data_IF_517343910300
#
_entry.id   IF_517343910300
#
_cell.length_a   1.000
_cell.length_b   1.000
_cell.length_c   1.000
_cell.angle_alpha   90.00
_cell.angle_beta   90.00
_cell.angle_gamma   90.00
#
_symmetry.space_group_name_H-M   'P 1'
#
loop_
_entity.id
_entity.type
_entity.pdbx_description
1 polymer ?
#
# COMPACT_ATOMS: atom_id res chain seq x y z
N UNK A 1 -42.82 7.39 95.87
CA UNK A 1 -44.34 7.21 95.08
C UNK A 1 -43.57 7.00 93.56
N UNK A 2 -43.50 5.70 93.02
CA UNK A 2 -43.52 4.64 92.59
C UNK A 2 -43.30 4.61 90.96
N UNK A 3 -42.15 4.26 90.00
CA UNK A 3 -41.20 4.39 89.03
C UNK A 3 -42.80 3.97 88.12
N UNK A 4 -42.52 4.15 86.58
CA UNK A 4 -43.07 3.02 85.48
C UNK A 4 -42.83 3.75 84.18
N UNK A 5 -42.15 2.37 83.08
CA UNK A 5 -41.50 2.27 82.86
C UNK A 5 -42.46 3.09 81.53
N UNK A 6 -41.46 3.28 80.47
CA UNK A 6 -42.10 3.43 78.47
C UNK A 6 -40.82 2.38 78.23
N UNK A 7 -41.56 1.77 77.68
CA UNK A 7 -41.01 0.39 76.88
C UNK A 7 -40.79 0.79 74.93
N UNK A 8 -39.40 0.54 74.80
CA UNK A 8 -38.99 0.92 73.04
C UNK A 8 -39.62 -0.18 72.30
N UNK A 9 -40.55 0.02 71.51
CA UNK A 9 -40.77 -1.02 70.16
C UNK A 9 -39.08 -0.53 69.45
N UNK A 10 -38.21 -1.62 69.18
CA UNK A 10 -37.07 -1.47 68.26
C UNK A 10 -38.36 -1.74 66.72
N UNK A 11 -38.31 -1.22 65.48
CA UNK A 11 -38.40 -1.59 64.42
C UNK A 11 -37.03 -1.69 63.53
N UNK A 12 -36.98 -2.76 62.96
CA UNK A 12 -35.43 -3.65 61.98
C UNK A 12 -36.33 -3.50 61.03
N UNK A 13 -36.17 -2.50 60.25
CA UNK A 13 -36.00 -2.57 58.70
C UNK A 13 -34.74 -2.89 58.23
N UNK A 14 -34.61 -3.91 58.07
CA UNK A 14 -33.90 -4.87 56.86
C UNK A 14 -34.20 -4.69 55.20
N UNK A 15 -33.95 -3.87 54.41
CA UNK A 15 -34.35 -4.28 52.86
C UNK A 15 -33.23 -4.13 52.33
N UNK A 16 -33.20 -5.27 51.46
CA UNK A 16 -31.51 -5.66 50.69
C UNK A 16 -31.26 -4.26 49.62
N UNK A 17 -29.69 -4.00 50.14
CA UNK A 17 -29.02 -3.53 48.76
C UNK A 17 -28.76 -4.86 47.76
N UNK A 18 -29.38 -4.40 46.76
CA UNK A 18 -29.46 -5.02 45.43
C UNK A 18 -28.17 -4.56 44.85
N UNK A 19 -26.70 -5.48 45.23
CA UNK A 19 -25.19 -5.22 44.61
C UNK A 19 -25.85 -5.18 42.71
N UNK A 20 -26.01 -4.50 41.89
CA UNK A 20 -25.71 -4.61 40.44
C UNK A 20 -24.11 -5.04 40.42
N UNK A 21 -23.91 -6.33 40.38
CA UNK A 21 -23.40 -6.90 39.47
C UNK A 21 -23.14 -6.35 38.01
N UNK A 22 -22.38 -5.45 37.52
CA UNK A 22 -21.95 -5.29 36.26
C UNK A 22 -21.11 -6.64 36.46
N UNK A 23 -21.62 -7.26 35.23
CA UNK A 23 -20.27 -7.98 34.64
C UNK A 23 -19.46 -7.71 33.33
N UNK A 24 -18.54 -7.07 33.84
CA UNK A 24 -17.59 -6.42 33.14
C UNK A 24 -16.92 -7.89 32.94
N UNK A 25 -16.92 -8.55 31.83
CA UNK A 25 -16.45 -9.55 31.22
C UNK A 25 -14.85 -8.73 30.30
N UNK A 26 -14.26 -9.33 30.46
CA UNK A 26 -12.34 -8.68 30.11
C UNK A 26 -12.58 -8.34 28.70
N UNK A 27 -12.94 -6.67 28.99
CA UNK A 27 -12.32 -6.20 27.48
C UNK A 27 -11.29 -6.63 26.77
N UNK A 28 -11.20 -7.57 26.69
CA UNK A 28 -9.75 -7.70 26.05
C UNK A 28 -9.39 -6.55 24.62
N UNK A 29 -8.08 -5.93 25.48
CA UNK A 29 -7.60 -4.91 24.21
C UNK A 29 -7.54 -5.71 23.29
N UNK A 30 -8.56 -4.50 22.13
CA UNK A 30 -8.30 -4.56 20.71
C UNK A 30 -7.21 -3.47 19.83
N UNK A 31 -6.09 -4.07 19.79
CA UNK A 31 -5.00 -2.64 19.25
C UNK A 31 -5.20 -3.08 17.07
N UNK A 32 -5.88 -2.24 16.77
CA UNK A 32 -6.11 -2.40 15.45
C UNK A 32 -4.61 -1.49 14.71
N UNK A 33 -4.76 -1.74 13.83
CA UNK A 33 -3.58 -1.24 12.56
C UNK A 33 -4.08 -1.24 11.33
N UNK A 34 -3.81 0.18 10.57
CA UNK A 34 -4.22 0.16 9.27
C UNK A 34 -2.85 0.21 8.39
N UNK A 35 -2.51 -0.49 7.46
CA UNK A 35 -1.80 -0.27 6.15
C UNK A 35 -1.50 -0.43 4.49
N UNK A 36 -1.22 0.38 4.15
CA UNK A 36 -0.98 0.25 2.87
C UNK A 36 0.05 -0.58 2.13
N UNK A 37 -0.47 -1.54 0.99
CA UNK A 37 0.38 -2.20 0.90
C UNK A 37 0.74 -1.91 -0.62
N UNK A 38 1.54 -1.28 -1.71
CA UNK A 38 1.22 -0.49 -2.83
C UNK A 38 -0.20 0.05 -2.90
N UNK A 39 -1.01 -0.49 -3.71
CA UNK A 39 -2.69 -0.13 -3.81
C UNK A 39 -3.75 -1.51 -2.89
N UNK A 40 -2.98 -2.06 -1.78
CA UNK A 40 -3.39 -3.18 -1.18
C UNK A 40 -3.89 -2.01 0.19
N UNK A 41 -5.18 -2.22 0.19
CA UNK A 41 -5.30 -1.88 2.22
C UNK A 41 -5.99 -3.19 2.87
N UNK A 42 -4.78 -3.05 4.06
CA UNK A 42 -4.76 -3.92 4.71
C UNK A 42 -5.04 -3.64 6.33
N UNK A 43 -6.13 -3.91 6.94
CA UNK A 43 -6.50 -4.09 8.65
C UNK A 43 -6.21 -5.12 9.16
N UNK A 44 -5.59 -4.68 10.28
CA UNK A 44 -4.97 -5.96 11.35
C UNK A 44 -5.35 -5.48 12.61
N UNK A 45 -6.14 -6.73 13.32
CA UNK A 45 -6.70 -6.36 14.46
C UNK A 45 -6.13 -7.84 15.32
N UNK A 46 -5.06 -7.57 16.73
CA UNK A 46 -4.85 -8.12 17.78
C UNK A 46 -5.95 -8.57 18.36
N UNK A 47 -6.11 -9.90 18.81
CA UNK A 47 -6.97 -10.36 19.30
C UNK A 47 -6.23 -10.80 20.44
N UNK A 48 -6.99 -10.85 21.56
CA UNK A 48 -6.46 -11.28 23.42
C UNK A 48 -4.85 -10.50 23.84
N UNK A 49 -4.09 -11.42 24.10
CA UNK A 49 -2.96 -10.94 24.56
C UNK A 49 -1.93 -10.80 23.06
N UNK A 50 -2.57 -10.69 22.48
CA UNK A 50 -1.57 -10.80 20.81
C UNK A 50 -1.38 -12.14 20.46
N UNK A 51 -1.77 -13.40 21.06
CA UNK A 51 -1.30 -14.26 20.46
C UNK A 51 -1.99 -14.41 18.93
N UNK A 52 -3.08 -14.27 18.44
CA UNK A 52 -3.76 -14.31 17.40
C UNK A 52 -3.81 -12.77 16.40
N UNK A 53 -3.44 -12.65 15.21
CA UNK A 53 -4.01 -11.46 14.41
C UNK A 53 -4.95 -11.72 13.14
N UNK A 54 -5.86 -10.88 13.52
CA UNK A 54 -7.20 -10.79 12.43
C UNK A 54 -6.48 -9.97 11.22
N UNK A 55 -6.22 -10.65 10.29
CA UNK A 55 -5.77 -9.63 9.13
C UNK A 55 -7.10 -9.36 7.93
N UNK A 56 -7.99 -8.37 7.44
CA UNK A 56 -8.12 -7.69 6.31
C UNK A 56 -7.99 -7.35 5.22
N UNK A 57 -8.01 -8.19 4.13
CA UNK A 57 -8.14 -7.09 2.84
C UNK A 57 -8.99 -7.94 1.55
N UNK A 58 -9.14 -6.88 0.68
CA UNK A 58 -9.92 -7.09 -0.03
C UNK A 58 -11.30 -8.21 0.53
N UNK A 59 -11.87 -7.38 1.34
CA UNK A 59 -13.05 -8.16 2.17
C UNK A 59 -12.86 -10.28 2.79
N UNK A 60 -11.61 -9.98 2.49
CA UNK A 60 -11.12 -11.46 2.79
C UNK A 60 -10.60 -11.32 4.32
N UNK A 61 -10.42 -12.17 5.39
CA UNK A 61 -10.09 -11.83 6.41
C UNK A 61 -9.17 -13.32 6.97
N UNK A 62 -8.39 -13.28 7.21
CA UNK A 62 -7.22 -14.42 7.99
C UNK A 62 -7.37 -14.06 9.25
N UNK A 63 -7.31 -15.39 9.97
CA UNK A 63 -6.47 -15.68 10.74
C UNK A 63 -5.50 -16.48 11.10
N UNK A 64 -4.17 -15.34 12.11
CA UNK A 64 -2.92 -16.21 12.05
C UNK A 64 -2.49 -16.25 13.57
N UNK A 65 -1.24 -16.83 13.53
CA UNK A 65 -1.31 -17.24 15.22
C UNK A 65 0.43 -16.91 15.23
N UNK A 66 0.62 -16.08 16.40
CA UNK A 66 2.13 -15.86 16.81
C UNK A 66 2.82 -16.40 16.36
N UNK A 67 4.37 -16.42 15.33
CA UNK A 67 5.32 -17.04 15.27
C UNK A 67 6.89 -16.35 15.75
N UNK A 68 7.93 -17.43 16.28
CA UNK A 68 9.13 -16.68 17.15
C UNK A 68 9.08 -16.11 15.56
N UNK A 69 10.43 -14.89 15.95
CA UNK A 69 10.92 -14.37 15.53
C UNK A 69 12.08 -13.20 15.75
N UNK A 70 13.28 -13.14 15.70
CA UNK A 70 14.50 -12.51 15.90
C UNK A 70 14.09 -11.02 15.86
N UNK A 71 13.28 -10.37 15.22
CA UNK A 71 12.40 -8.81 15.24
C UNK A 71 11.63 -8.78 14.79
N UNK A 72 10.57 -7.88 15.45
CA UNK A 72 8.81 -7.24 14.88
C UNK A 72 8.41 -8.62 15.43
N UNK A 73 7.45 -8.54 15.36
CA UNK A 73 5.72 -9.28 15.41
C UNK A 73 5.44 -10.36 14.38
N UNK A 74 5.54 -11.16 14.06
CA UNK A 74 5.33 -12.30 12.98
C UNK A 74 4.33 -13.38 13.41
N UNK A 75 3.05 -13.06 12.23
CA UNK A 75 1.91 -14.45 12.43
C UNK A 75 2.31 -14.69 11.14
N UNK A 76 1.70 -16.30 11.21
CA UNK A 76 1.78 -17.49 10.20
C UNK A 76 0.30 -17.77 10.15
N UNK A 77 -0.21 -18.43 9.27
CA UNK A 77 -1.39 -19.22 9.08
C UNK A 77 -0.84 -20.91 9.77
N UNK A 78 -1.91 -21.19 9.89
CA UNK A 78 -1.53 -22.53 10.79
C UNK A 78 -1.39 -23.54 9.83
N UNK A 79 -1.84 -23.75 8.89
CA UNK A 79 -1.18 -24.61 7.26
C UNK A 79 -0.71 -24.35 6.61
N UNK A 80 0.17 -22.92 6.64
CA UNK A 80 0.44 -22.19 5.06
C UNK A 80 1.34 -21.82 6.08
N UNK A 81 2.53 -21.65 5.84
CA UNK A 81 4.25 -20.83 6.57
C UNK A 81 4.01 -19.90 5.30
N UNK A 82 3.92 -19.83 4.52
CA UNK A 82 3.65 -18.64 3.17
C UNK A 82 2.80 -17.92 3.44
N UNK A 83 1.70 -18.31 4.14
CA UNK A 83 0.78 -17.23 4.00
C UNK A 83 1.03 -16.61 5.77
N UNK A 84 1.55 -15.36 5.51
CA UNK A 84 1.91 -14.70 7.06
C UNK A 84 2.27 -12.96 6.86
N UNK A 85 2.01 -12.15 8.26
CA UNK A 85 2.09 -10.81 8.43
C UNK A 85 3.16 -10.54 9.10
N UNK A 86 4.31 -9.65 8.92
CA UNK A 86 5.48 -9.63 9.39
C UNK A 86 5.63 -8.15 9.72
N UNK A 87 5.02 -7.43 11.01
CA UNK A 87 5.27 -6.16 11.13
C UNK A 87 6.52 -5.91 11.68
N UNK A 88 7.35 -4.45 12.06
CA UNK A 88 8.32 -4.31 12.33
C UNK A 88 7.94 -2.85 12.48
N UNK A 89 7.68 -2.14 13.48
CA UNK A 89 7.74 -0.55 13.64
C UNK A 89 6.89 -0.17 12.48
N UNK A 90 6.87 1.16 11.89
CA UNK A 90 5.71 1.37 10.99
C UNK A 90 5.56 0.49 9.81
N UNK A 91 6.36 -0.48 9.31
CA UNK A 91 6.39 -1.33 8.32
C UNK A 91 5.65 -2.54 8.59
N UNK A 92 5.64 -3.15 7.80
CA UNK A 92 5.03 -4.94 7.29
C UNK A 92 5.01 -5.54 6.42
N UNK A 93 5.57 -6.88 6.31
CA UNK A 93 5.42 -7.60 5.22
C UNK A 93 4.12 -8.54 5.00
N UNK A 94 4.04 -8.38 4.40
CA UNK A 94 2.60 -9.53 3.61
C UNK A 94 2.49 -10.06 2.66
N UNK A 95 2.12 -11.97 3.14
CA UNK A 95 2.15 -12.33 1.83
C UNK A 95 1.13 -13.54 2.07
N UNK A 96 0.38 -13.77 0.99
CA UNK A 96 -1.12 -15.10 0.90
C UNK A 96 -0.45 -15.94 0.00
N UNK A 97 -0.42 -17.26 0.55
CA UNK A 97 0.16 -18.82 -0.29
C UNK A 97 1.08 -18.46 -1.69
N UNK A 98 2.26 -17.22 -0.89
CA UNK A 98 3.93 -17.36 -1.51
C UNK A 98 3.50 -16.37 -2.16
N UNK A 99 1.97 -15.53 -2.74
CA UNK A 99 2.51 -14.20 -3.43
C UNK A 99 2.71 -12.81 -2.18
N UNK A 100 3.53 -12.95 -2.58
CA UNK A 100 4.28 -11.16 -2.00
C UNK A 100 3.75 -9.99 -2.12
N UNK A 101 3.10 -9.06 -1.38
CA UNK A 101 3.03 -7.49 -1.82
C UNK A 101 3.91 -6.76 -1.63
N UNK A 102 3.83 -5.82 -2.19
CA UNK A 102 4.87 -4.46 -1.85
C UNK A 102 5.01 -4.24 -0.02
N UNK A 103 5.78 -3.83 0.48
CA UNK A 103 6.03 -3.22 1.82
C UNK A 103 4.54 -2.57 2.44
N UNK A 104 4.19 -3.35 3.03
CA UNK A 104 2.88 -2.72 3.87
C UNK A 104 3.15 -1.22 4.75
N UNK A 105 2.56 -0.15 4.66
CA UNK A 105 3.04 0.99 5.46
C UNK A 105 1.99 1.22 5.69
N UNK A 106 1.96 2.16 7.09
CA UNK A 106 1.26 2.54 8.06
C UNK A 106 1.33 4.25 7.48
N UNK A 107 0.12 5.21 8.29
CA UNK A 107 0.33 6.21 7.59
C UNK A 107 1.56 7.51 8.24
N UNK A 108 1.70 8.08 7.26
CA UNK A 108 3.56 8.68 7.21
C UNK A 108 4.64 7.50 7.61
N UNK A 109 4.54 6.25 7.31
CA UNK A 109 5.21 5.51 6.75
C UNK A 109 6.00 5.39 5.54
N UNK A 110 7.39 5.32 5.29
CA UNK A 110 7.83 5.30 3.93
C UNK A 110 8.78 4.21 3.67
N UNK A 111 8.81 3.77 2.37
CA UNK A 111 9.50 2.62 2.01
C UNK A 111 10.94 3.29 1.86
N UNK A 112 12.17 2.27 2.99
CA UNK A 112 13.79 2.53 2.89
C UNK A 112 14.21 1.55 2.22
N UNK A 113 14.81 1.82 1.03
CA UNK A 113 15.79 3.06 0.85
C UNK A 113 14.62 4.07 0.27
N UNK A 114 14.76 5.08 1.08
CA UNK A 114 13.55 6.30 -0.45
C UNK A 114 14.65 7.12 -0.61
N UNK A 115 13.77 7.12 -2.40
CA UNK A 115 14.71 8.09 -3.49
C UNK A 115 13.84 8.96 -3.96
N UNK A 116 14.62 10.13 -4.52
CA UNK A 116 13.96 10.84 -5.06
C UNK A 116 14.75 12.07 -6.11
N UNK A 117 14.14 12.45 -6.64
CA UNK A 117 14.63 13.50 -7.99
C UNK A 117 13.32 14.59 -8.78
N UNK A 118 14.65 15.62 -8.77
CA UNK A 118 13.95 16.92 -9.47
C UNK A 118 15.08 17.47 -10.79
N UNK A 119 14.32 18.34 -11.63
CA UNK A 119 14.78 18.37 -12.59
C UNK A 119 15.47 19.75 -13.20
N UNK A 120 14.62 20.80 -12.02
CA UNK A 120 15.04 22.31 -12.22
C UNK A 120 15.56 22.73 -10.83
N UNK A 121 17.17 23.07 -10.59
CA UNK A 121 17.76 22.17 -11.15
C UNK A 121 17.86 20.91 -10.73
N UNK A 122 18.94 19.86 -11.60
CA UNK A 122 18.98 18.90 -11.39
C UNK A 122 19.50 18.16 -9.88
N UNK A 123 18.37 17.20 -9.32
CA UNK A 123 19.04 17.07 -7.99
C UNK A 123 18.17 15.37 -7.95
N UNK A 124 19.21 14.12 -7.00
CA UNK A 124 18.57 13.60 -6.23
C UNK A 124 19.11 13.30 -4.94
N UNK A 125 17.82 12.27 -4.14
CA UNK A 125 18.25 12.25 -2.79
C UNK A 125 18.01 10.78 -2.43
N UNK A 126 19.15 10.07 -2.18
CA UNK A 126 18.69 8.91 -1.24
C UNK A 126 18.46 8.90 0.41
N UNK A 127 17.43 8.35 1.33
CA UNK A 127 17.01 8.45 2.24
C UNK A 127 17.40 6.82 2.89
N UNK A 128 18.60 6.87 3.53
CA UNK A 128 18.52 5.30 4.23
C UNK A 128 18.88 5.23 5.60
N UNK A 129 18.73 4.77 6.19
CA UNK A 129 19.63 4.68 8.03
C UNK A 129 19.73 5.83 8.37
N UNK A 130 18.81 6.99 8.54
CA UNK A 130 19.01 7.94 9.11
C UNK A 130 19.54 9.24 8.81
N UNK A 131 19.96 8.80 7.42
CA UNK A 131 21.45 9.53 6.46
C UNK A 131 20.83 9.85 4.81
N UNK A 132 20.53 10.85 4.26
CA UNK A 132 20.55 11.45 3.33
C UNK A 132 21.74 11.47 2.31
N UNK A 133 21.82 11.25 0.89
CA UNK A 133 23.08 11.76 0.25
C UNK A 133 21.97 12.52 -0.80
N UNK A 134 22.87 13.27 -1.15
CA UNK A 134 22.53 14.56 -1.50
C UNK A 134 23.28 14.67 -2.78
N UNK A 135 22.74 14.23 -3.90
CA UNK A 135 23.97 14.70 -5.86
C UNK A 135 23.17 15.54 -6.46
N UNK A 136 23.48 16.46 -6.48
CA UNK A 136 23.79 17.44 -7.43
C UNK A 136 24.40 17.27 -8.96
N UNK A 137 24.15 17.04 -9.98
CA UNK A 137 25.12 16.59 -11.15
C UNK A 137 25.88 18.01 -11.53
N UNK A 138 25.42 18.82 -11.19
CA UNK A 138 26.08 19.92 -12.15
C UNK A 138 26.88 20.62 -10.96
N UNK A 139 27.12 20.34 -9.70
CA UNK A 139 28.29 20.76 -8.98
C UNK A 139 29.26 20.26 -8.46
N UNK A 140 30.27 20.56 -8.74
CA UNK A 140 31.64 20.15 -8.32
C UNK A 140 31.91 19.57 -7.12
N UNK A 141 32.02 17.98 -6.98
CA UNK A 141 32.01 17.68 -5.93
C UNK A 141 32.01 16.19 -5.78
N UNK A 142 31.77 15.40 -4.74
CA UNK A 142 30.79 14.22 -4.21
C UNK A 142 29.72 14.51 -3.88
N UNK A 143 28.91 13.44 -4.18
CA UNK A 143 27.58 13.12 -3.18
C UNK A 143 27.31 13.96 -1.90
N UNK A 144 26.70 14.74 -0.92
CA UNK A 144 26.77 15.63 0.17
C UNK A 144 26.12 14.18 1.30
N UNK A 145 26.43 13.77 2.29
CA UNK A 145 26.48 12.85 3.31
C UNK A 145 26.00 14.21 4.06
N UNK A 146 24.30 13.75 4.45
CA UNK A 146 23.73 14.31 5.47
C UNK A 146 23.36 13.77 6.66
N UNK A 147 23.99 13.55 7.84
CA UNK A 147 22.89 12.85 8.94
C UNK A 147 21.63 13.36 9.45
N UNK A 148 20.07 13.16 9.09
CA UNK A 148 19.38 12.95 9.34
C UNK A 148 18.68 12.94 11.08
N UNK A 149 17.50 14.06 11.87
CA UNK A 149 16.81 14.27 12.49
C UNK A 149 15.47 14.22 11.86
N UNK A 150 14.96 13.27 12.47
CA UNK A 150 13.54 12.94 11.98
C UNK A 150 12.89 13.72 12.79
N UNK A 151 12.01 14.97 12.17
CA UNK A 151 11.26 15.64 13.42
C UNK A 151 9.51 15.59 13.89
N UNK A 152 9.31 14.94 12.13
CA UNK A 152 7.70 14.89 11.83
C UNK A 152 7.08 14.20 10.95
N UNK A 153 6.47 12.77 11.03
CA UNK A 153 6.27 12.17 10.47
C UNK A 153 4.07 12.12 10.68
N UNK A 154 3.55 12.08 9.65
CA UNK A 154 1.83 12.51 9.77
C UNK A 154 1.56 11.50 8.63
N UNK A 155 -0.16 11.38 8.66
CA UNK A 155 -0.48 10.94 7.74
C UNK A 155 -0.65 11.40 6.06
N UNK A 156 -0.12 12.43 5.91
CA UNK A 156 0.13 13.06 4.95
C UNK A 156 1.48 12.87 4.62
N UNK A 157 2.69 12.76 4.89
CA UNK A 157 3.86 12.57 4.60
C UNK A 157 4.82 12.61 6.17
N UNK A 158 6.09 13.09 5.60
CA UNK A 158 7.28 12.69 6.57
C UNK A 158 8.26 14.08 6.20
N UNK A 159 8.93 14.35 7.75
CA UNK A 159 9.56 15.78 6.89
C UNK A 159 11.01 15.23 7.84
N UNK A 160 11.83 15.25 7.25
CA UNK A 160 13.47 15.05 7.53
C UNK A 160 13.92 16.20 7.66
N UNK A 161 14.81 16.51 8.55
CA UNK A 161 15.54 17.51 8.18
C UNK A 161 17.38 16.99 9.02
N UNK A 162 18.27 17.85 8.37
CA UNK A 162 19.60 17.80 8.81
C UNK A 162 20.23 18.98 8.51
N UNK A 163 21.64 18.67 8.96
CA UNK A 163 22.79 20.39 8.29
C UNK A 163 23.47 19.95 7.27
N UNK A 164 23.86 20.61 6.23
CA UNK A 164 24.92 20.80 5.36
C UNK A 164 25.97 21.88 5.65
N UNK A 165 26.91 21.95 5.77
CA UNK A 165 27.72 23.31 5.53
C UNK A 165 27.20 24.25 6.81
N UNK A 166 27.22 23.99 7.85
CA UNK A 166 26.29 24.79 8.92
C UNK A 166 24.68 25.62 8.25
N UNK A 167 24.37 25.11 7.32
CA UNK A 167 22.83 24.96 6.94
C UNK A 167 21.85 24.21 7.39
N UNK A 168 20.39 24.16 7.49
CA UNK A 168 19.62 24.03 7.55
C UNK A 168 19.07 22.98 6.06
N UNK A 169 19.07 21.74 5.92
CA UNK A 169 18.36 21.06 5.08
C UNK A 169 17.09 20.55 5.54
N UNK A 170 16.31 20.61 4.76
CA UNK A 170 14.44 20.03 5.09
C UNK A 170 14.54 19.47 4.10
N UNK A 171 14.01 18.12 4.04
CA UNK A 171 13.30 17.39 2.64
C UNK A 171 11.99 16.44 2.94
N UNK A 172 10.85 17.43 2.74
CA UNK A 172 9.43 17.49 2.82
C UNK A 172 8.92 16.26 1.77
N UNK A 173 8.70 14.90 2.28
CA UNK A 173 8.06 14.13 1.41
C UNK A 173 6.29 13.98 1.27
N UNK A 174 5.40 14.56 0.59
CA UNK A 174 4.24 14.28 0.81
C UNK A 174 3.66 13.20 -0.22
N UNK A 175 2.41 12.14 0.73
CA UNK A 175 1.90 11.09 -0.28
C UNK A 175 0.71 11.71 -1.25
N UNK A 176 1.41 12.21 -2.40
CA UNK A 176 0.58 12.11 -3.30
C UNK A 176 1.04 12.55 -4.36
N UNK A 177 0.45 11.84 -5.61
CA UNK A 177 0.80 11.19 -6.95
C UNK A 177 1.82 12.52 -7.54
N UNK A 178 2.78 12.47 -8.15
CA UNK A 178 3.88 13.01 -8.87
C UNK A 178 3.83 12.86 -10.09
N UNK A 179 3.90 13.63 -11.16
CA UNK A 179 4.36 13.44 -12.59
C UNK A 179 5.77 14.27 -12.67
N UNK A 180 6.91 14.04 -13.02
CA UNK A 180 7.90 14.39 -13.80
C UNK A 180 7.77 15.06 -14.88
N UNK A 181 8.05 15.67 -14.64
CA UNK A 181 8.08 16.93 -15.94
C UNK A 181 8.76 17.02 -17.11
N UNK A 182 9.95 15.94 -16.85
CA UNK A 182 10.32 15.46 -18.44
C UNK A 182 10.40 14.64 -18.63
N UNK A 183 10.11 13.62 -18.30
CA UNK A 183 9.51 11.75 -18.23
C UNK A 183 8.65 11.88 -18.76
N UNK A 184 7.75 12.36 -17.51
CA UNK A 184 5.96 11.96 -17.76
C UNK A 184 5.63 10.81 -17.04
N UNK A 185 6.84 10.03 -16.16
CA UNK A 185 6.85 8.75 -15.45
C UNK A 185 6.46 9.93 -13.90
N UNK A 186 5.34 8.60 -13.31
CA UNK A 186 4.64 8.88 -11.80
C UNK A 186 5.17 8.28 -11.32
N UNK A 187 5.06 8.97 -10.08
CA UNK A 187 5.64 8.47 -8.72
C UNK A 187 4.50 8.67 -7.51
N UNK A 188 4.75 7.95 -6.31
CA UNK A 188 3.97 7.65 -5.19
C UNK A 188 3.58 9.14 -4.01
N UNK A 189 4.57 9.79 -4.57
CA UNK A 189 5.02 11.01 -3.19
C UNK A 189 5.93 12.63 -4.39
N UNK A 190 5.19 13.73 -4.02
CA UNK A 190 5.86 14.38 -4.18
C UNK A 190 6.89 15.54 -3.00
N UNK A 191 7.77 15.84 -3.32
CA UNK A 191 9.28 16.07 -2.88
C UNK A 191 9.77 17.08 -3.11
N UNK A 192 9.94 18.13 -1.61
CA UNK A 192 10.30 19.25 -1.60
C UNK A 192 11.80 19.50 -0.44
N UNK A 193 12.99 19.90 -1.58
CA UNK A 193 14.15 19.74 -0.95
C UNK A 193 14.59 21.45 -0.61
N UNK A 194 14.76 21.96 0.46
CA UNK A 194 14.55 22.87 1.15
C UNK A 194 16.27 23.29 1.66
N UNK A 195 17.27 23.72 0.95
CA UNK A 195 18.70 24.21 0.99
C UNK A 195 18.99 25.50 1.13
N UNK A 196 19.90 26.00 1.98
CA UNK A 196 19.96 27.17 1.76
C UNK A 196 19.30 28.30 1.13
N UNK A 197 18.41 28.14 1.72
CA UNK A 197 16.26 28.71 1.23
C UNK A 197 16.07 28.99 -0.04
N UNK A 198 17.07 27.91 -0.86
CA UNK A 198 16.40 27.94 -2.31
C UNK A 198 15.13 26.02 -2.19
N UNK A 199 14.19 26.16 -2.90
CA UNK A 199 13.21 25.38 -2.92
C UNK A 199 13.72 24.52 -4.38
N UNK A 200 13.48 23.28 -4.24
CA UNK A 200 13.88 22.18 -5.23
C UNK A 200 12.54 21.65 -4.98
N UNK A 201 11.68 20.97 -6.36
CA UNK A 201 10.97 20.32 -6.37
C UNK A 201 11.22 19.13 -7.02
N UNK A 202 10.23 18.07 -6.79
CA UNK A 202 10.64 16.75 -7.17
C UNK A 202 9.35 15.96 -6.94
N UNK A 203 9.97 14.11 -7.34
CA UNK A 203 9.03 13.14 -7.37
C UNK A 203 9.52 12.23 -6.30
N UNK A 204 9.03 11.12 -6.00
CA UNK A 204 9.96 10.00 -5.09
C UNK A 204 9.44 9.30 -4.64
N UNK A 205 9.59 8.00 -4.26
CA UNK A 205 9.38 6.70 -3.75
C UNK A 205 9.32 5.89 -5.12
N UNK A 206 8.68 4.49 -4.65
CA UNK A 206 9.26 3.49 -5.69
C UNK A 206 7.42 3.39 -6.97
N UNK A 207 7.95 3.68 -8.38
CA UNK A 207 6.85 3.77 -9.26
C UNK A 207 5.94 2.69 -9.06
N UNK A 208 6.24 1.66 -9.00
CA UNK A 208 5.93 0.07 -8.72
C UNK A 208 4.41 0.19 -7.69
N UNK A 209 4.67 1.02 -6.93
CA UNK A 209 3.90 1.06 -5.87
C UNK A 209 2.44 1.26 -6.95
N UNK A 210 2.29 2.32 -7.58
CA UNK A 210 1.10 2.60 -8.14
C UNK A 210 0.16 1.70 -8.81
N UNK A 211 1.24 0.80 -8.84
CA UNK A 211 0.46 -0.67 -10.01
C UNK A 211 0.20 -2.01 -8.94
N UNK A 212 1.13 -2.01 -8.45
CA UNK A 212 1.22 -3.53 -7.63
C UNK A 212 -0.01 -3.32 -5.97
N UNK A 213 -0.40 -4.37 -6.17
CA UNK A 213 -1.00 -4.75 -4.75
C UNK A 213 -2.84 -3.98 -5.35
N UNK A 214 -3.12 -4.56 -6.34
CA UNK A 214 -4.59 -4.38 -6.93
C UNK A 214 -4.39 -5.00 -7.94
N UNK A 215 -5.31 -5.80 -8.18
CA UNK A 215 -6.33 -6.58 -9.43
C UNK A 215 -7.07 -5.33 -9.94
N UNK A 216 -6.86 -5.19 -11.19
CA UNK A 216 -7.39 -3.65 -11.95
C UNK A 216 -8.33 -4.85 -13.05
N UNK A 217 -9.64 -4.28 -12.86
CA UNK A 217 -10.46 -4.68 -13.93
C UNK A 217 -10.12 -3.83 -15.28
N UNK A 218 -10.18 -4.05 -16.23
CA UNK A 218 -10.21 -3.40 -17.94
C UNK A 218 -11.62 -2.97 -17.96
N UNK A 219 -12.31 -1.49 -18.10
CA UNK A 219 -13.41 -1.41 -18.54
C UNK A 219 -13.41 -1.01 -20.08
N UNK A 220 -12.31 -0.19 -20.46
CA UNK A 220 -12.35 0.19 -22.29
C UNK A 220 -10.80 -0.50 -22.51
N UNK A 221 -11.11 -1.00 -24.09
CA UNK A 221 -10.18 -1.11 -24.68
C UNK A 221 -10.50 -0.09 -26.34
N UNK A 222 -9.40 0.51 -25.98
CA UNK A 222 -9.22 1.30 -27.04
C UNK A 222 -10.77 2.35 -27.69
N UNK A 223 -11.22 3.01 -26.79
CA UNK A 223 -12.40 3.57 -27.03
C UNK A 223 -13.73 2.86 -27.39
N UNK A 224 -13.62 1.76 -27.18
CA UNK A 224 -14.56 0.80 -27.69
C UNK A 224 -15.43 0.12 -26.36
N UNK A 225 -15.48 -0.04 -25.48
CA UNK A 225 -15.25 -0.91 -23.87
C UNK A 225 -15.14 -2.33 -23.81
N UNK A 226 -15.95 -2.86 -22.91
CA UNK A 226 -15.84 -4.74 -23.01
C UNK A 226 -16.95 -4.98 -23.48
N UNK A 227 -17.12 -6.54 -23.90
CA UNK A 227 -18.35 -6.89 -23.74
C UNK A 227 -18.51 -7.28 -22.40
N UNK A 228 -20.14 -7.25 -22.34
CA UNK A 228 -20.79 -7.70 -20.83
C UNK A 228 -20.49 -8.90 -20.79
N UNK A 229 -20.15 -8.85 -19.07
CA UNK A 229 -19.37 -10.07 -17.99
C UNK A 229 -18.30 -10.68 -18.84
N UNK A 230 -17.35 -10.10 -19.73
CA UNK A 230 -16.06 -10.68 -19.87
C UNK A 230 -15.11 -9.91 -18.58
N UNK A 231 -15.22 -10.53 -17.60
CA UNK A 231 -14.11 -9.95 -16.91
C UNK A 231 -12.44 -9.80 -17.47
N UNK A 232 -12.06 -8.63 -17.25
CA UNK A 232 -10.52 -8.72 -17.93
C UNK A 232 -9.55 -8.03 -16.84
N UNK A 233 -8.98 -8.67 -16.65
CA UNK A 233 -7.77 -8.63 -15.56
C UNK A 233 -6.42 -7.96 -15.66
N UNK A 234 -5.71 -7.26 -15.06
CA UNK A 234 -4.65 -6.84 -14.82
C UNK A 234 -3.51 -7.24 -13.52
N UNK A 235 -2.86 -7.90 -13.32
CA UNK A 235 -2.55 -7.49 -12.08
C UNK A 235 -0.60 -7.80 -12.20
N UNK A 236 -0.28 -6.63 -11.53
CA UNK A 236 1.43 -6.76 -11.45
C UNK A 236 1.80 -7.40 -9.98
N UNK A 237 2.91 -8.32 -10.29
CA UNK A 237 3.37 -9.21 -8.97
C UNK A 237 4.49 -8.29 -8.69
N UNK A 238 5.36 -9.04 -7.54
CA UNK A 238 6.94 -8.82 -7.63
C UNK A 238 7.87 -9.73 -8.87
N UNK A 239 8.73 -9.23 -8.73
CA UNK A 239 9.88 -9.73 -9.84
C UNK A 239 9.74 -9.72 -11.24
N UNK A 240 8.99 -8.49 -11.47
CA UNK A 240 8.52 -7.74 -12.83
C UNK A 240 7.64 -8.81 -13.26
N UNK A 241 6.69 -9.24 -12.86
CA UNK A 241 5.51 -10.42 -13.39
C UNK A 241 4.19 -9.87 -14.09
N UNK A 242 4.29 -10.00 -14.53
CA UNK A 242 2.02 -9.81 -14.81
C UNK A 242 1.65 -11.12 -15.16
N UNK A 243 0.25 -11.29 -14.53
CA UNK A 243 -1.01 -12.22 -14.96
C UNK A 243 -2.14 -11.60 -14.32
N UNK A 244 -2.95 -12.03 -15.61
CA UNK A 244 -4.37 -11.70 -15.81
C UNK A 244 -5.63 -12.80 -16.31
N UNK A 245 -6.68 -12.20 -16.60
CA UNK A 245 -7.61 -12.73 -17.65
C UNK A 245 -7.51 -11.60 -18.53
N UNK A 246 -7.46 -12.17 -20.09
CA UNK A 246 -7.37 -11.62 -21.21
C UNK A 246 -9.12 -11.43 -21.61
N UNK A 247 -10.06 -11.50 -21.03
CA UNK A 247 -11.33 -12.26 -21.50
C UNK A 247 -11.83 -13.68 -21.58
N UNK A 248 -11.55 -14.60 -22.07
CA UNK A 248 -11.43 -15.97 -22.03
C UNK A 248 -10.29 -16.82 -21.64
N UNK A 249 -9.03 -16.67 -21.47
CA UNK A 249 -8.27 -17.36 -21.08
C UNK A 249 -7.69 -16.47 -19.98
N UNK A 250 -6.92 -16.97 -19.37
CA UNK A 250 -5.44 -16.45 -18.61
C UNK A 250 -4.37 -16.40 -19.11
N UNK A 251 -3.53 -15.24 -18.59
CA UNK A 251 -2.12 -15.12 -19.54
C UNK A 251 -1.28 -14.59 -18.09
N UNK A 252 -0.22 -14.52 -18.48
CA UNK A 252 0.72 -14.00 -17.94
C UNK A 252 2.16 -13.31 -18.89
N UNK A 253 2.90 -12.99 -18.24
CA UNK A 253 4.17 -12.39 -18.79
C UNK A 253 4.93 -11.73 -17.76
N UNK A 254 6.15 -11.10 -18.37
CA UNK A 254 7.25 -9.95 -17.96
C UNK A 254 6.60 -8.61 -18.04
N UNK A 255 6.76 -7.58 -17.10
CA UNK A 255 7.04 -6.03 -17.71
C UNK A 255 8.19 -5.57 -17.26
N UNK A 256 8.80 -4.88 -17.62
CA UNK A 256 10.01 -3.81 -17.06
C UNK A 256 9.55 -2.12 -17.11
N UNK A 257 9.41 -1.35 -15.50
CA UNK A 257 9.08 0.04 -15.35
C UNK A 257 10.37 0.21 -15.65
N UNK A 258 10.40 1.57 -16.10
CA UNK A 258 11.50 2.57 -16.22
C UNK A 258 11.18 3.79 -16.15
N UNK A 259 11.92 5.01 -15.49
CA UNK A 259 11.33 6.50 -16.20
C UNK A 259 10.77 6.77 -17.43
N UNK A 260 11.34 6.04 -18.39
CA UNK A 260 10.80 6.71 -19.78
C UNK A 260 9.30 5.62 -20.08
N UNK A 261 8.78 5.18 -19.28
CA UNK A 261 7.83 4.36 -19.80
C UNK A 261 7.58 2.48 -18.78
N UNK A 262 6.46 1.90 -19.81
CA UNK A 262 6.52 0.58 -19.47
C UNK A 262 6.52 -0.31 -21.01
N UNK A 263 6.75 -1.73 -20.41
CA UNK A 263 7.01 -2.86 -21.41
C UNK A 263 6.62 -3.95 -21.02
N UNK A 264 5.83 -4.74 -22.02
CA UNK A 264 4.98 -5.94 -21.45
C UNK A 264 6.29 -7.06 -22.70
N UNK A 265 6.77 -7.97 -21.70
CA UNK A 265 7.32 -9.23 -22.73
C UNK A 265 6.93 -10.06 -21.94
N UNK A 266 7.21 -11.74 -22.93
CA UNK A 266 7.53 -12.99 -22.98
C UNK A 266 5.68 -13.09 -22.54
N UNK A 267 5.24 -12.59 -23.18
CA UNK A 267 3.50 -12.39 -22.90
C UNK A 267 3.00 -13.88 -23.63
N UNK A 268 2.17 -14.67 -22.65
CA UNK A 268 1.50 -16.13 -22.96
C UNK A 268 0.20 -15.98 -22.93
N UNK A 269 -0.83 -16.98 -23.24
CA UNK A 269 -2.41 -17.30 -23.28
C UNK A 269 -2.29 -18.61 -22.96
N UNK A 270 -3.45 -19.12 -22.26
CA UNK A 270 -3.81 -20.55 -22.31
C UNK A 270 -4.89 -20.79 -23.62
N UNK A 271 -5.07 -21.86 -24.07
CA UNK A 271 -6.58 -21.92 -25.07
C UNK A 271 -7.57 -23.02 -24.02
N UNK A 272 -8.12 -21.82 -23.98
CA UNK A 272 -9.75 -22.39 -23.94
C UNK A 272 -10.64 -21.77 -25.09
N UNK A 273 -11.63 -23.02 -25.90
CA UNK A 273 -12.50 -22.15 -26.70
C UNK A 273 -13.90 -21.66 -26.15
N UNK A 274 -14.24 -20.48 -26.07
CA UNK A 274 -14.96 -19.31 -25.97
C UNK A 274 -15.77 -19.38 -27.02
N UNK A 275 -16.81 -18.32 -26.92
CA UNK A 275 -17.80 -17.69 -28.10
C UNK A 275 -16.96 -16.52 -29.26
N UNK A 276 -17.01 -16.84 -29.85
CA UNK A 276 -15.93 -16.16 -30.71
C UNK A 276 -15.83 -14.25 -30.62
N UNK A 277 -16.76 -13.71 -30.22
CA UNK A 277 -16.51 -12.22 -29.91
C UNK A 277 -15.90 -11.92 -28.68
N UNK A 278 -15.47 -13.10 -27.52
CA UNK A 278 -14.70 -13.42 -26.39
C UNK A 278 -13.17 -13.18 -26.65
N UNK A 279 -13.53 -14.15 -28.11
CA UNK A 279 -12.19 -14.81 -28.59
C UNK A 279 -11.08 -13.48 -28.89
N UNK A 280 -12.08 -12.62 -30.08
CA UNK A 280 -11.48 -11.47 -30.81
C UNK A 280 -11.31 -10.56 -29.66
N UNK A 281 -12.24 -10.25 -28.41
CA UNK A 281 -11.82 -9.03 -27.83
C UNK A 281 -10.19 -9.43 -27.13
N UNK A 282 -10.53 -10.73 -26.87
CA UNK A 282 -9.13 -11.24 -26.12
C UNK A 282 -8.15 -10.88 -27.02
N UNK A 283 -7.71 -11.39 -28.03
CA UNK A 283 -6.70 -11.47 -29.58
C UNK A 283 -6.46 -9.78 -29.44
N UNK A 284 -7.76 -8.68 -29.44
CA UNK A 284 -7.28 -7.09 -29.26
C UNK A 284 -6.79 -6.90 -28.19
N UNK A 285 -6.70 -7.48 -26.90
CA UNK A 285 -6.73 -7.01 -25.98
C UNK A 285 -5.37 -7.33 -25.80
N UNK A 286 -4.71 -8.75 -26.07
CA UNK A 286 -3.69 -9.05 -26.38
C UNK A 286 -1.95 -8.27 -27.21
N UNK A 287 -2.69 -7.86 -28.10
CA UNK A 287 -2.21 -6.86 -29.29
C UNK A 287 -2.00 -5.40 -28.65
N UNK A 288 -2.90 -5.41 -28.07
CA UNK A 288 -2.69 -3.78 -27.23
C UNK A 288 -2.05 -3.95 -25.99
N UNK A 289 -1.95 -4.97 -25.29
CA UNK A 289 -0.94 -4.76 -24.16
C UNK A 289 0.49 -4.67 -24.75
N UNK A 290 0.91 -5.79 -25.85
CA UNK A 290 2.10 -5.46 -26.63
C UNK A 290 2.86 -4.27 -27.00
N UNK A 291 1.95 -3.58 -27.32
CA UNK A 291 1.88 -2.30 -27.63
C UNK A 291 1.95 -1.06 -26.87
N UNK A 292 2.19 -1.41 -25.77
CA UNK A 292 2.24 -0.33 -24.54
C UNK A 292 3.55 0.08 -24.47
N UNK A 293 3.37 1.53 -24.06
CA UNK A 293 4.74 2.37 -23.86
C UNK A 293 4.92 3.34 -22.49
N UNK A 294 3.47 3.24 -22.21
CA UNK A 294 3.03 4.16 -20.94
C UNK A 294 2.42 3.80 -19.98
N UNK A 295 3.00 3.78 -18.98
CA UNK A 295 1.42 3.42 -17.31
C UNK A 295 1.50 4.46 -16.77
N UNK A 296 -0.13 4.92 -16.56
CA UNK A 296 -0.22 5.93 -15.47
C UNK A 296 -1.00 5.77 -14.58
N UNK A 297 -1.40 6.57 -13.65
CA UNK A 297 -2.84 6.11 -12.95
C UNK A 297 -3.08 7.80 -13.38
N UNK A 298 -4.40 7.72 -13.65
CA UNK A 298 -5.37 8.64 -13.82
C UNK A 298 -6.05 9.90 -12.70
N UNK A 299 -6.79 10.45 -13.14
CA UNK A 299 -7.25 11.44 -11.72
C UNK A 299 -8.37 10.48 -11.39
N UNK A 300 -9.23 9.66 -11.76
CA UNK A 300 -9.98 9.54 -10.55
C UNK A 300 -9.53 7.76 -10.19
N UNK A 301 -8.10 7.88 -10.24
CA UNK A 301 -7.60 6.63 -10.38
C UNK A 301 -7.46 5.01 -10.73
N UNK A 302 -7.71 5.45 -12.21
CA UNK A 302 -7.52 4.57 -12.83
C UNK A 302 -6.34 4.56 -13.48
N UNK A 303 -6.24 2.97 -14.04
CA UNK A 303 -4.92 2.74 -14.53
C UNK A 303 -5.03 2.72 -16.15
N UNK A 304 -4.25 3.81 -16.87
CA UNK A 304 -4.02 3.62 -18.16
C UNK A 304 -3.01 3.49 -18.54
N UNK A 305 -2.81 2.84 -19.59
CA UNK A 305 -1.48 1.86 -20.53
C UNK A 305 -2.04 1.88 -22.25
N UNK A 306 -1.31 3.64 -22.12
CA UNK A 306 -1.08 3.73 -23.51
C UNK A 306 -0.19 3.42 -24.53
N UNK A 307 -0.15 2.70 -25.38
CA UNK A 307 -0.20 2.24 -26.83
C UNK A 307 0.90 3.53 -26.99
N UNK A 308 2.31 2.98 -27.96
CA UNK A 308 3.07 3.67 -28.84
C UNK A 308 2.62 5.08 -30.20
N UNK A 309 1.24 3.88 -30.05
CA UNK A 309 0.02 4.83 -31.00
C UNK A 309 -1.16 5.67 -30.41
N UNK A 310 -1.03 5.62 -29.32
CA UNK A 310 -2.07 6.55 -28.68
C UNK A 310 -3.39 5.88 -28.25
N UNK A 311 -3.39 4.93 -28.50
CA UNK A 311 -4.49 3.54 -27.91
C UNK A 311 -4.60 3.49 -26.20
N UNK A 312 -5.43 3.69 -25.77
CA UNK A 312 -5.77 3.47 -24.21
C UNK A 312 -5.91 2.16 -23.77
N UNK A 313 -5.54 1.40 -22.85
CA UNK A 313 -6.49 0.39 -21.76
C UNK A 313 -6.94 1.34 -20.71
N UNK A 314 -8.22 1.52 -20.51
CA UNK A 314 -8.37 1.23 -19.05
C UNK A 314 -9.19 0.87 -17.99
N UNK A 315 -8.05 0.64 -16.78
CA UNK A 315 -8.76 -0.30 -15.75
C UNK A 315 -9.21 0.38 -15.06
N UNK A 316 -9.98 -0.24 -13.91
CA UNK A 316 -9.86 0.67 -12.20
C UNK A 316 -9.83 -0.86 -11.50
N UNK A 317 -9.44 -0.12 -9.84
CA UNK A 317 -8.83 -1.40 -9.01
C UNK A 317 -10.55 -1.90 -8.65
N UNK A 318 -10.60 -3.46 -8.51
CA UNK A 318 -11.41 -4.32 -8.43
C UNK A 318 -11.89 -4.33 -6.72
N UNK A 319 -13.33 -3.69 -6.57
CA UNK A 319 -13.78 -3.24 -5.49
C UNK A 319 -14.50 -4.94 -4.77
N UNK A 320 -14.59 -5.68 -5.82
CA UNK A 320 -15.10 -6.99 -5.42
C UNK A 320 -14.20 -7.76 -3.84
N UNK A 321 -14.53 -8.79 -3.16
CA UNK A 321 -14.42 -9.76 -2.79
C UNK A 321 -13.69 -10.30 -3.46
N UNK A 322 -12.42 -11.56 -3.24
CA UNK A 322 -12.24 -12.43 -4.28
C UNK A 322 -12.18 -13.17 -3.58
N UNK A 323 -13.38 -13.64 -3.10
CA UNK A 323 -14.36 -14.90 -2.00
C UNK A 323 -15.54 -15.55 -2.45
N UNK A 324 -16.19 -14.53 -3.61
CA UNK A 324 -17.34 -15.64 -3.91
C UNK A 324 -17.26 -15.89 -5.91
N UNK A 325 -16.64 -17.23 -5.37
CA UNK A 325 -16.68 -18.32 -6.88
C UNK A 325 -16.74 -19.57 -6.06
#
# INVERSE_FOLDING_TARGET
>A
MYLKRISVTSIVAASGLFLSACATGPDTPMTSGSYQCGQLNVTTTSVGDGGQLTVEFQGQRLLLKQAVSASGARYVATEDDKTYFWGKGERALFSVKGQRYPECLQDGAMEMPFEATGNEPFWHVRVAHQELVLNRPYDIGEPEEVALETTVANRHGREFRGELDGQELTLKVARQLCEDNMSGAQFPAQVRLELNGDVFQGCGGDPERLFRGAEWIVEDLAGAGIIDSSRMTIEFFDENRLAGRASCNRYGGQYELTAEGVSFDYMFATKMACAPALMNQEDRFLVLMSKVTRASIGRNGQLILTTSTGEEITAFQSTENKGSL
#
